data_IF_517266329853
#
_entry.id   IF_517266329853
#
_cell.length_a   1.000
_cell.length_b   1.000
_cell.length_c   1.000
_cell.angle_alpha   90.00
_cell.angle_beta   90.00
_cell.angle_gamma   90.00
#
_symmetry.space_group_name_H-M   'P 1'
#
loop_
_entity.id
_entity.type
_entity.pdbx_description
1 polymer ?
#
# COMPACT_ATOMS: atom_id res chain seq x y z
N UNK A 1 5.41 27.50 13.95
CA UNK A 1 4.75 26.93 13.18
C UNK A 1 5.20 26.72 11.76
N UNK A 2 6.01 27.25 10.97
CA UNK A 2 6.76 26.82 9.78
C UNK A 2 7.42 26.03 9.64
N UNK A 3 8.65 25.90 11.15
CA UNK A 3 9.36 24.33 11.61
C UNK A 3 8.35 23.55 11.56
N UNK A 4 7.59 23.23 12.54
CA UNK A 4 6.51 22.49 12.71
C UNK A 4 5.90 21.94 11.35
N UNK A 5 5.70 22.65 10.66
CA UNK A 5 5.05 22.37 9.17
C UNK A 5 6.05 21.72 8.35
N UNK A 6 7.21 21.99 8.16
CA UNK A 6 8.29 21.43 7.31
C UNK A 6 8.85 20.26 7.91
N UNK A 7 8.80 19.90 9.34
CA UNK A 7 8.87 18.11 10.02
C UNK A 7 8.19 17.59 9.40
N UNK A 8 6.92 18.02 9.50
CA UNK A 8 5.33 17.44 9.58
C UNK A 8 5.41 16.28 7.85
N UNK A 9 6.23 17.23 7.12
CA UNK A 9 6.36 16.75 5.55
C UNK A 9 7.23 16.47 4.95
N UNK A 10 8.69 16.67 6.34
CA UNK A 10 9.71 15.65 6.28
C UNK A 10 9.53 14.26 6.74
N UNK A 11 8.90 14.40 7.37
CA UNK A 11 8.05 12.69 7.86
C UNK A 11 7.41 11.90 7.39
N UNK A 12 6.45 12.85 6.52
CA UNK A 12 5.26 11.57 5.21
C UNK A 12 6.20 11.61 4.01
N UNK A 13 7.59 12.23 3.67
CA UNK A 13 8.31 11.98 2.12
C UNK A 13 9.22 11.06 2.84
N UNK A 14 9.41 10.41 3.75
CA UNK A 14 10.28 9.38 4.12
C UNK A 14 9.65 8.27 4.37
N UNK A 15 8.61 7.99 4.89
CA UNK A 15 7.06 7.07 5.04
C UNK A 15 7.10 6.69 3.47
N UNK A 16 6.52 7.63 2.82
CA UNK A 16 6.14 7.12 1.17
C UNK A 16 7.60 6.90 0.46
N UNK A 17 8.62 7.40 0.60
CA UNK A 17 10.13 7.20 0.22
C UNK A 17 10.24 5.47 0.21
N UNK A 18 9.88 5.24 1.70
CA UNK A 18 10.30 3.71 2.20
C UNK A 18 9.79 2.78 1.43
N UNK A 19 8.39 3.04 1.40
CA UNK A 19 7.06 2.43 0.56
C UNK A 19 7.44 2.59 -0.76
N UNK A 20 8.23 3.36 -1.71
CA UNK A 20 8.76 3.02 -3.04
C UNK A 20 9.69 2.43 -3.15
N UNK A 21 10.67 2.58 -1.89
CA UNK A 21 11.82 1.50 -1.92
C UNK A 21 11.71 -0.27 -2.04
N UNK A 22 10.52 0.15 -0.98
CA UNK A 22 10.25 -1.80 -0.91
C UNK A 22 9.47 -2.44 -2.20
N UNK A 23 8.94 -1.11 -3.20
CA UNK A 23 8.02 -2.30 -4.49
C UNK A 23 8.88 -2.26 -5.64
N UNK A 24 10.51 -1.60 -5.33
CA UNK A 24 11.64 -2.03 -6.31
C UNK A 24 11.68 -3.55 -6.05
N UNK A 25 12.19 -3.77 -4.59
CA UNK A 25 12.29 -5.34 -4.07
C UNK A 25 11.21 -6.04 -4.72
N UNK A 26 10.03 -5.74 -4.20
CA UNK A 26 8.74 -6.66 -4.36
C UNK A 26 8.51 -7.21 -5.88
N UNK A 27 8.58 -6.31 -7.15
CA UNK A 27 8.90 -5.85 -8.64
C UNK A 27 9.77 -7.43 -9.19
N UNK A 28 11.06 -7.42 -8.23
CA UNK A 28 12.34 -8.37 -8.32
C UNK A 28 11.69 -10.01 -7.90
N UNK A 29 10.90 -9.62 -6.51
CA UNK A 29 10.14 -10.76 -6.10
C UNK A 29 9.55 -11.64 -7.12
N UNK A 30 8.49 -10.68 -7.58
CA UNK A 30 7.29 -11.34 -8.47
C UNK A 30 8.24 -11.68 -9.85
N UNK A 31 8.85 -11.07 -10.49
CA UNK A 31 9.67 -11.68 -11.44
C UNK A 31 10.54 -13.41 -11.08
N UNK A 32 11.31 -12.88 -9.96
CA UNK A 32 11.85 -14.47 -9.69
C UNK A 32 10.29 -15.44 -9.77
N UNK A 33 9.24 -15.04 -8.88
CA UNK A 33 8.47 -16.20 -8.89
C UNK A 33 7.84 -16.46 -10.17
N UNK A 34 7.80 -15.68 -10.89
CA UNK A 34 7.11 -15.80 -12.74
C UNK A 34 7.97 -16.91 -12.94
N UNK A 35 9.31 -16.58 -12.73
CA UNK A 35 10.45 -17.54 -13.24
C UNK A 35 10.10 -19.12 -12.96
N UNK A 36 10.06 -18.91 -11.36
CA UNK A 36 9.94 -20.26 -10.71
C UNK A 36 9.15 -21.00 -10.79
N UNK A 37 7.78 -20.24 -11.12
CA UNK A 37 6.60 -20.74 -11.81
C UNK A 37 6.07 -20.86 -13.18
N UNK A 38 7.18 -20.97 -14.44
CA UNK A 38 6.94 -21.04 -15.42
C UNK A 38 5.64 -19.74 -15.49
N UNK A 39 5.57 -19.10 -15.11
CA UNK A 39 4.44 -18.07 -15.33
C UNK A 39 5.27 -16.37 -16.40
N UNK A 40 4.59 -16.45 -17.75
CA UNK A 40 4.98 -15.76 -18.50
C UNK A 40 4.39 -14.32 -18.79
N UNK A 41 4.58 -13.59 -17.60
CA UNK A 41 4.60 -11.63 -17.43
C UNK A 41 4.18 -11.20 -18.56
N UNK A 42 4.63 -11.20 -19.35
CA UNK A 42 4.17 -10.13 -21.08
C UNK A 42 3.43 -11.22 -21.70
N UNK A 43 2.18 -10.80 -22.35
CA UNK A 43 0.79 -11.06 -22.63
C UNK A 43 0.17 -11.26 -21.81
N UNK A 44 0.25 -11.14 -20.25
CA UNK A 44 -1.23 -11.74 -19.89
C UNK A 44 -2.28 -10.43 -20.16
N UNK A 45 -3.28 -10.86 -20.61
CA UNK A 45 -4.84 -9.63 -20.92
C UNK A 45 -4.75 -9.38 -19.11
N UNK A 46 -4.62 -8.02 -18.34
CA UNK A 46 -5.30 -7.60 -17.56
C UNK A 46 -6.61 -7.69 -17.52
N UNK A 47 -7.33 -8.55 -16.09
CA UNK A 47 -8.56 -8.71 -15.89
C UNK A 47 -9.58 -7.47 -16.00
N UNK A 48 -11.17 -7.76 -16.24
CA UNK A 48 -11.28 -6.19 -16.14
C UNK A 48 -11.43 -5.91 -14.77
N UNK A 49 -11.30 -6.04 -13.41
CA UNK A 49 -10.64 -6.10 -12.51
C UNK A 49 -9.89 -5.38 -12.26
N UNK A 50 -9.08 -5.82 -12.40
CA UNK A 50 -7.51 -5.51 -12.74
C UNK A 50 -7.13 -3.71 -13.52
N UNK A 51 -8.33 -4.35 -14.77
CA UNK A 51 -8.36 -2.62 -15.11
C UNK A 51 -8.90 -1.77 -14.67
N UNK A 52 -10.10 -2.04 -14.09
CA UNK A 52 -10.94 -0.85 -13.28
C UNK A 52 -10.01 -0.25 -11.66
N UNK A 53 -9.07 -1.13 -11.31
CA UNK A 53 -8.35 -1.25 -10.28
C UNK A 53 -7.32 -0.11 -10.62
N UNK A 54 -6.52 -0.26 -12.17
CA UNK A 54 -5.57 0.62 -12.10
C UNK A 54 -6.17 1.66 -12.52
N UNK A 55 -7.23 1.93 -13.46
CA UNK A 55 -8.40 3.02 -13.99
C UNK A 55 -8.47 3.79 -12.55
N UNK A 56 -8.72 3.64 -11.70
CA UNK A 56 -9.23 4.03 -9.71
C UNK A 56 -7.77 4.71 -9.84
N UNK A 57 -6.90 3.74 -9.12
CA UNK A 57 -5.59 4.31 -8.90
C UNK A 57 -4.89 5.98 -9.84
N UNK A 58 -5.02 5.94 -11.04
CA UNK A 58 -4.72 7.02 -11.85
C UNK A 58 -5.77 7.82 -11.68
N UNK A 59 -6.81 8.18 -11.28
CA UNK A 59 -7.98 8.61 -10.72
C UNK A 59 -7.51 9.22 -9.62
N UNK A 60 -6.93 8.94 -8.53
CA UNK A 60 -6.28 9.53 -7.09
C UNK A 60 -5.21 10.43 -7.38
N UNK A 61 -4.42 10.39 -8.89
CA UNK A 61 -3.11 10.77 -9.44
C UNK A 61 -3.63 12.21 -10.37
N UNK A 62 -4.60 12.38 -9.87
CA UNK A 62 -4.83 14.44 -10.64
C UNK A 62 -4.38 15.42 -9.73
N UNK A 63 -4.19 16.31 -10.15
CA UNK A 63 -3.73 17.53 -9.74
C UNK A 63 -5.04 17.91 -8.71
N UNK A 64 -6.60 17.61 -8.79
CA UNK A 64 -7.52 18.22 -8.02
C UNK A 64 -7.89 17.39 -7.05
N UNK A 65 -7.24 16.01 -6.86
CA UNK A 65 -7.14 15.24 -5.59
C UNK A 65 -6.50 16.06 -4.27
N UNK A 66 -7.40 15.85 -3.31
CA UNK A 66 -6.92 16.52 -1.99
C UNK A 66 -5.82 15.45 -1.31
N UNK A 67 -5.05 15.50 -0.93
CA UNK A 67 -3.95 14.52 -0.39
C UNK A 67 -4.27 13.69 0.62
N UNK A 68 -5.07 14.58 1.30
CA UNK A 68 -6.10 13.57 2.39
C UNK A 68 -6.43 12.18 1.97
N UNK A 69 -7.37 12.40 0.49
CA UNK A 69 -7.89 11.28 -0.10
C UNK A 69 -6.98 10.75 -0.54
N UNK A 70 -5.93 11.02 -1.63
CA UNK A 70 -4.74 10.29 -1.98
C UNK A 70 -4.03 9.66 -1.18
N UNK A 71 -3.97 10.09 0.21
CA UNK A 71 -2.67 9.20 1.14
C UNK A 71 -3.74 8.34 2.09
N UNK A 72 -5.10 8.59 2.05
CA UNK A 72 -5.98 7.41 2.54
C UNK A 72 -6.42 6.45 2.33
N UNK A 73 -6.23 6.70 0.67
CA UNK A 73 -6.33 5.43 -0.34
C UNK A 73 -5.10 4.32 -0.03
N UNK A 74 -3.95 5.13 -0.53
CA UNK A 74 -2.62 4.22 -0.32
C UNK A 74 -2.42 4.10 0.85
N UNK A 75 -2.60 4.45 2.06
CA UNK A 75 -2.75 3.46 3.12
C UNK A 75 -3.90 2.08 3.20
N UNK A 76 -4.87 2.49 2.76
CA UNK A 76 -6.35 0.98 2.27
C UNK A 76 -5.92 0.38 1.66
N UNK A 77 -4.61 0.54 0.38
CA UNK A 77 -4.38 -0.48 0.07
C UNK A 77 -2.82 -1.30 0.35
N UNK A 78 -2.28 -0.70 1.23
CA UNK A 78 -1.30 -1.27 1.98
C UNK A 78 -2.24 -2.18 3.69
N UNK A 79 -2.83 -1.47 3.84
CA UNK A 79 -3.45 -2.47 5.39
C UNK A 79 -4.40 -3.48 4.73
N UNK A 80 -5.01 -3.41 3.76
CA UNK A 80 -5.72 -4.81 3.09
C UNK A 80 -4.82 -5.65 2.82
N UNK A 81 -4.05 -5.54 2.30
CA UNK A 81 -2.36 -6.49 2.19
C UNK A 81 -2.43 -6.87 3.61
N UNK A 82 -1.43 -6.42 4.54
CA UNK A 82 -1.09 -6.74 5.43
C UNK A 82 -2.13 -7.21 6.46
N UNK A 83 -3.23 -6.78 6.66
CA UNK A 83 -4.28 -7.60 7.24
C UNK A 83 -4.77 -9.31 6.23
N UNK A 84 -4.83 -8.98 5.00
CA UNK A 84 -4.73 -10.38 4.23
C UNK A 84 -3.89 -11.38 4.85
N UNK A 85 -2.37 -11.11 4.88
CA UNK A 85 -1.67 -12.24 5.38
C UNK A 85 -0.77 -11.95 6.62
N UNK A 86 -1.35 -11.25 7.89
CA UNK A 86 -1.20 -11.19 9.01
C UNK A 86 -1.45 -12.85 9.64
N UNK A 87 -2.15 -13.07 9.46
CA UNK A 87 -2.71 -14.54 10.19
C UNK A 87 -1.30 -15.89 9.32
N UNK A 88 -1.05 -15.61 8.15
CA UNK A 88 -0.55 -16.66 7.26
C UNK A 88 0.84 -17.44 7.91
N UNK A 89 1.94 -16.23 8.92
CA UNK A 89 2.31 -17.00 9.72
C UNK A 89 2.08 -17.26 10.63
N UNK A 90 1.18 -17.73 11.68
CA UNK A 90 0.45 -18.43 12.60
C UNK A 90 1.04 -19.84 13.09
N UNK A 91 1.56 -20.05 14.17
CA UNK A 91 1.88 -21.32 14.43
C UNK A 91 0.81 -22.74 14.16
N UNK A 92 -0.36 -22.06 13.80
CA UNK A 92 -1.58 -22.90 13.40
C UNK A 92 -1.92 -22.83 12.04
N UNK A 93 -1.37 -22.09 11.35
CA UNK A 93 -1.44 -21.44 9.84
C UNK A 93 -1.03 -22.61 9.23
N UNK A 94 -1.91 -23.03 8.22
CA UNK A 94 -1.41 -24.15 7.22
C UNK A 94 -1.61 -23.70 5.90
N UNK A 95 -0.51 -22.25 6.45
CA UNK A 95 0.00 -21.85 5.00
C UNK A 95 1.03 -22.69 3.48
N UNK A 96 0.53 -23.13 2.52
CA UNK A 96 1.66 -24.29 2.11
C UNK A 96 3.23 -23.01 2.02
N UNK A 97 4.02 -24.33 1.99
CA UNK A 97 5.82 -23.85 1.92
C UNK A 97 5.49 -23.18 1.15
N UNK A 98 5.39 -23.23 -0.45
CA UNK A 98 5.29 -22.57 -1.49
C UNK A 98 4.79 -21.64 -1.54
N UNK A 99 4.00 -20.80 -0.56
CA UNK A 99 3.03 -19.47 -0.67
C UNK A 99 3.92 -18.42 1.20
N UNK A 100 4.98 -19.30 1.46
CA UNK A 100 5.10 -18.66 2.73
C UNK A 100 6.11 -17.73 2.90
N UNK A 101 7.03 -17.60 1.27
CA UNK A 101 7.67 -16.31 1.37
C UNK A 101 6.53 -14.88 0.48
N UNK A 102 6.20 -14.73 0.31
CA UNK A 102 4.47 -13.87 0.18
C UNK A 102 3.96 -13.66 1.63
N UNK A 103 4.19 -14.38 2.64
CA UNK A 103 3.55 -14.36 3.75
C UNK A 103 4.78 -13.51 4.40
N UNK A 104 5.76 -13.47 4.65
CA UNK A 104 6.81 -13.26 5.07
C UNK A 104 6.69 -11.91 4.75
N UNK A 105 6.58 -11.27 3.32
CA UNK A 105 6.44 -10.21 2.90
C UNK A 105 5.48 -8.75 3.34
N UNK A 106 4.38 -9.49 3.10
CA UNK A 106 2.85 -8.87 3.65
C UNK A 106 2.73 -8.85 5.17
N UNK A 107 2.66 -10.13 5.54
CA UNK A 107 2.43 -10.69 6.87
C UNK A 107 3.68 -9.90 7.96
N UNK A 108 4.66 -9.88 7.53
CA UNK A 108 5.95 -9.30 8.41
C UNK A 108 5.24 -7.76 9.35
N UNK A 109 5.96 -8.33 10.89
CA UNK A 109 5.94 -7.13 11.90
C UNK A 109 6.10 -5.56 10.97
N UNK A 110 7.10 -5.63 10.12
CA UNK A 110 8.21 -4.58 9.80
C UNK A 110 7.00 -4.01 8.47
N UNK A 111 6.02 -4.69 8.01
CA UNK A 111 4.86 -4.51 7.18
C UNK A 111 4.26 -3.70 7.80
N UNK A 112 3.96 -4.55 9.05
CA UNK A 112 2.55 -4.12 10.01
C UNK A 112 3.34 -2.36 10.40
N UNK A 113 4.13 -2.30 10.76
CA UNK A 113 4.67 -0.78 11.52
C UNK A 113 4.57 -0.05 10.15
N UNK A 114 5.22 -0.14 9.35
CA UNK A 114 5.04 1.11 7.73
C UNK A 114 3.44 0.93 7.38
N UNK A 115 2.56 -0.09 7.61
CA UNK A 115 0.88 0.36 7.48
C UNK A 115 0.44 1.16 8.81
N UNK A 116 1.03 0.85 9.85
CA UNK A 116 0.49 2.23 11.08
C UNK A 116 1.44 3.30 10.33
N UNK A 117 2.29 3.66 10.29
CA UNK A 117 2.81 4.55 10.21
C UNK A 117 2.28 5.72 8.67
N UNK A 118 1.61 4.97 7.53
CA UNK A 118 0.72 5.61 7.14
C UNK A 118 -0.98 5.61 7.24
N UNK A 119 -0.81 5.11 8.22
CA UNK A 119 -2.23 4.85 8.91
C UNK A 119 -2.16 6.66 9.93
N UNK A 120 -0.79 6.61 10.16
CA UNK A 120 -1.33 8.25 11.45
C UNK A 120 -0.84 9.30 10.25
N UNK A 121 -0.39 9.02 9.33
CA UNK A 121 -0.57 10.07 8.38
C UNK A 121 -1.92 10.78 7.58
N UNK A 122 -2.87 9.47 7.16
CA UNK A 122 -4.02 9.65 6.90
C UNK A 122 -4.86 10.17 7.70
N UNK A 123 -5.19 9.63 9.24
CA UNK A 123 -5.50 10.40 10.36
C UNK A 123 -4.95 11.76 10.66
N UNK A 124 -3.90 12.34 10.56
CA UNK A 124 -3.91 13.57 10.59
C UNK A 124 -4.07 14.38 10.06
N UNK A 125 -4.23 14.06 8.14
CA UNK A 125 -4.40 14.26 7.22
C UNK A 125 -5.72 14.67 7.15
N UNK A 126 -6.54 13.34 7.57
CA UNK A 126 -8.27 13.76 7.29
C UNK A 126 -9.08 14.80 8.55
N UNK A 127 -8.04 14.68 9.91
CA UNK A 127 -8.11 15.46 10.83
C UNK A 127 -8.31 17.66 10.40
N UNK A 128 -7.56 17.65 9.60
CA UNK A 128 -7.29 19.04 9.03
C UNK A 128 -8.22 19.55 7.40
N UNK A 129 -9.00 18.47 7.21
CA UNK A 129 -9.91 18.66 5.79
C UNK A 129 -11.44 18.86 6.13
N UNK A 130 -12.24 19.75 5.13
CA UNK A 130 -13.80 19.70 5.67
C UNK A 130 -14.58 18.36 5.36
N UNK A 131 -15.72 18.05 5.92
CA UNK A 131 -16.45 16.60 6.06
C UNK A 131 -16.19 16.40 4.51
N UNK A 132 -16.64 17.30 3.45
CA UNK A 132 -17.13 17.01 2.35
C UNK A 132 -15.66 16.20 1.80
N UNK A 133 -14.48 16.40 2.46
CA UNK A 133 -13.17 16.19 1.63
C UNK A 133 -13.11 14.44 2.80
N UNK A 134 -13.64 14.54 4.08
CA UNK A 134 -13.27 13.62 4.64
C UNK A 134 -14.34 12.18 4.19
N UNK A 135 -15.84 12.66 4.00
CA UNK A 135 -16.81 12.18 3.07
C UNK A 135 -16.20 11.24 1.35
N UNK A 136 -15.59 11.99 0.65
CA UNK A 136 -14.65 11.41 -0.60
C UNK A 136 -13.57 10.54 -0.50
N UNK A 137 -12.91 10.53 0.78
CA UNK A 137 -11.78 9.71 1.34
C UNK A 137 -12.28 8.75 1.88
N UNK A 138 -13.36 8.09 2.50
CA UNK A 138 -14.24 7.14 2.77
C UNK A 138 -15.35 6.54 1.98
N UNK A 139 -15.83 7.50 0.95
CA UNK A 139 -16.46 6.60 -0.21
C UNK A 139 -16.11 5.43 -1.33
#
# INVERSE_FOLDING_TARGET
>A
MKAAKESENESDMEVILAGMASLHDEIAWFKKEAAKWDVQLTGITPHKTNQNYCRFIESLMQPDVDYAVAITAFWTIEAVYQQSFAYCLEDDAKTPAELREACEIWGSEGFGQYCSSLHEIAERSLSKVSDDVKAKACS
#
